data_IF_482203845572
#
_entry.id   IF_482203845572
#
_cell.length_a   1.000
_cell.length_b   1.000
_cell.length_c   1.000
_cell.angle_alpha   90.00
_cell.angle_beta   90.00
_cell.angle_gamma   90.00
#
_symmetry.space_group_name_H-M   'P 1'
#
loop_
_entity.id
_entity.type
_entity.pdbx_description
1 polymer ?
#
# COMPACT_ATOMS: atom_id res chain seq x y z
N UNK A 1 -3.24 -3.26 -15.15
CA UNK A 1 -2.17 -3.84 -15.30
C UNK A 1 -2.33 -4.82 -15.57
N UNK A 2 -2.58 -5.89 -16.84
CA UNK A 2 -2.20 -6.75 -16.91
C UNK A 2 -0.94 -7.20 -17.20
N UNK A 3 -0.07 -8.03 -16.57
CA UNK A 3 1.00 -8.26 -16.76
C UNK A 3 1.82 -9.41 -17.53
N UNK A 4 1.93 -9.00 -18.82
CA UNK A 4 2.58 -9.75 -19.89
C UNK A 4 3.93 -10.68 -18.99
N UNK A 5 3.24 -11.92 -19.00
CA UNK A 5 4.56 -12.96 -19.13
C UNK A 5 4.92 -13.61 -20.40
N UNK A 6 6.59 -13.34 -20.52
CA UNK A 6 7.41 -14.04 -21.39
C UNK A 6 7.58 -15.70 -20.82
N UNK A 7 6.45 -16.41 -21.47
CA UNK A 7 7.46 -18.03 -21.13
C UNK A 7 8.79 -18.12 -21.28
N UNK A 8 9.44 -18.38 -20.20
CA UNK A 8 11.22 -19.21 -20.85
C UNK A 8 11.17 -20.42 -21.39
N UNK A 9 11.18 -20.88 -22.71
CA UNK A 9 11.40 -22.28 -22.96
C UNK A 9 12.86 -23.12 -22.10
N UNK A 10 12.19 -23.67 -21.07
CA UNK A 10 12.25 -24.92 -19.94
C UNK A 10 12.77 -26.24 -20.43
N UNK A 11 14.03 -26.42 -21.51
CA UNK A 11 14.17 -27.52 -21.44
C UNK A 11 14.45 -29.11 -19.66
N UNK A 12 13.66 -29.92 -19.72
CA UNK A 12 13.25 -30.39 -18.70
C UNK A 12 14.31 -31.21 -18.36
N UNK A 13 14.59 -30.70 -17.12
CA UNK A 13 15.53 -31.89 -16.20
C UNK A 13 14.26 -32.20 -15.44
N UNK A 14 14.53 -33.46 -15.23
CA UNK A 14 13.69 -33.97 -14.18
C UNK A 14 14.82 -34.31 -12.88
N UNK A 15 14.27 -33.58 -11.93
CA UNK A 15 15.17 -34.23 -10.45
C UNK A 15 13.66 -34.32 -9.53
N UNK A 16 13.77 -35.38 -8.59
CA UNK A 16 12.99 -36.18 -7.90
C UNK A 16 12.36 -35.79 -6.37
N UNK A 17 11.38 -36.03 -5.73
CA UNK A 17 10.73 -35.11 -4.86
C UNK A 17 11.47 -35.89 -3.40
N UNK A 18 11.89 -35.10 -2.48
CA UNK A 18 11.69 -35.52 -0.62
C UNK A 18 11.38 -34.98 -0.17
N UNK A 19 10.38 -34.65 0.04
CA UNK A 19 9.12 -34.09 1.36
C UNK A 19 9.96 -34.37 2.52
N UNK A 20 10.16 -33.17 3.41
CA UNK A 20 10.01 -32.92 4.70
C UNK A 20 9.67 -31.56 4.97
N UNK A 21 8.86 -31.47 5.80
CA UNK A 21 8.50 -30.13 6.28
C UNK A 21 8.45 -29.91 8.07
N UNK A 22 10.24 -29.17 7.96
CA UNK A 22 10.48 -28.80 9.45
C UNK A 22 9.83 -27.41 9.50
N UNK A 23 8.68 -26.90 10.15
CA UNK A 23 8.35 -25.79 10.24
C UNK A 23 9.13 -25.46 11.21
N UNK A 24 9.98 -24.23 10.94
CA UNK A 24 10.77 -23.59 11.73
C UNK A 24 9.82 -22.32 12.01
N UNK A 25 9.89 -22.17 13.33
CA UNK A 25 8.99 -20.73 13.61
C UNK A 25 10.37 -19.87 13.59
N UNK A 26 10.11 -18.66 13.02
CA UNK A 26 10.74 -18.00 12.40
C UNK A 26 10.76 -16.72 13.89
N UNK A 27 11.96 -17.04 14.31
CA UNK A 27 12.71 -15.73 15.39
C UNK A 27 12.80 -14.14 14.98
N UNK A 28 12.30 -13.93 14.76
CA UNK A 28 12.50 -12.23 14.36
C UNK A 28 13.45 -11.54 15.43
N UNK A 29 14.18 -11.62 15.40
CA UNK A 29 15.43 -11.16 16.70
C UNK A 29 16.26 -9.96 15.87
N UNK A 30 16.31 -9.88 15.02
CA UNK A 30 17.04 -9.38 13.70
C UNK A 30 16.49 -7.86 13.78
N UNK A 31 15.90 -6.88 14.67
CA UNK A 31 15.49 -5.45 14.53
C UNK A 31 16.57 -4.99 13.96
N UNK A 32 16.36 -3.84 12.65
CA UNK A 32 16.97 -2.79 12.24
C UNK A 32 16.30 -1.73 12.91
N UNK A 33 17.42 -1.06 13.79
CA UNK A 33 17.27 -0.25 14.83
C UNK A 33 16.84 1.43 13.77
N UNK A 34 15.23 1.74 13.27
CA UNK A 34 15.22 2.82 12.34
C UNK A 34 15.34 3.77 13.47
N UNK A 35 17.04 5.25 13.11
CA UNK A 35 17.12 5.96 13.23
C UNK A 35 15.92 6.82 13.39
N UNK A 36 15.96 7.47 14.91
CA UNK A 36 14.74 8.81 14.97
C UNK A 36 14.92 9.78 13.44
N UNK A 37 16.05 10.08 13.00
CA UNK A 37 16.29 10.70 12.03
C UNK A 37 17.04 10.71 11.02
N UNK A 38 16.56 11.41 9.62
CA UNK A 38 17.54 10.84 8.61
C UNK A 38 19.05 11.77 8.83
N UNK A 39 19.72 11.31 7.67
CA UNK A 39 20.92 11.59 7.68
C UNK A 39 21.36 13.04 7.81
N UNK A 40 20.45 14.05 7.64
CA UNK A 40 20.39 15.13 7.42
C UNK A 40 19.68 15.93 9.35
N UNK A 41 19.25 14.84 10.50
CA UNK A 41 18.80 15.45 11.60
C UNK A 41 17.42 15.36 11.73
N UNK A 42 16.42 15.89 10.95
CA UNK A 42 15.21 15.79 10.51
C UNK A 42 14.44 14.37 10.81
N UNK A 43 13.42 14.52 11.83
CA UNK A 43 12.54 13.22 11.66
C UNK A 43 11.52 12.52 10.74
N UNK A 44 11.53 11.41 10.25
CA UNK A 44 10.54 11.05 9.45
C UNK A 44 9.05 11.41 9.60
N UNK A 45 8.55 11.73 8.14
CA UNK A 45 6.85 12.41 8.47
C UNK A 45 6.67 13.08 9.45
N UNK A 46 7.72 14.63 9.37
CA UNK A 46 6.97 15.56 9.96
C UNK A 46 6.10 16.14 9.76
N UNK A 47 4.59 16.59 10.01
CA UNK A 47 4.21 17.32 9.73
C UNK A 47 3.83 18.90 10.37
N UNK A 48 4.32 18.72 11.11
CA UNK A 48 4.58 20.33 11.92
C UNK A 48 5.74 21.37 11.55
N UNK A 49 6.65 20.84 10.63
CA UNK A 49 7.64 21.51 10.49
C UNK A 49 6.51 22.87 8.82
N UNK A 50 6.64 23.56 9.39
CA UNK A 50 6.65 25.18 8.66
C UNK A 50 7.25 24.78 6.97
N UNK A 51 6.64 24.35 6.15
CA UNK A 51 7.86 24.17 5.03
C UNK A 51 6.94 24.27 3.67
N UNK A 52 7.28 25.44 2.83
CA UNK A 52 5.64 25.06 1.34
C UNK A 52 5.55 23.89 0.92
N UNK A 53 6.40 22.89 0.92
CA UNK A 53 6.01 21.41 1.10
C UNK A 53 5.20 21.05 1.55
N UNK A 54 5.74 21.07 2.93
CA UNK A 54 4.37 20.80 4.52
C UNK A 54 2.49 21.35 3.85
N UNK A 55 2.62 22.85 3.32
CA UNK A 55 1.43 23.00 2.38
C UNK A 55 1.10 22.43 1.92
N UNK A 56 1.77 22.21 0.62
CA UNK A 56 1.17 21.24 -0.57
C UNK A 56 0.45 19.69 0.17
N UNK A 57 1.34 19.22 0.63
CA UNK A 57 1.09 17.95 1.97
C UNK A 57 -0.28 17.72 2.43
N UNK A 58 -0.19 18.98 2.99
CA UNK A 58 -1.82 19.18 3.87
C UNK A 58 -2.76 19.63 2.98
N UNK A 59 -2.95 20.44 1.75
CA UNK A 59 -3.77 20.90 0.87
C UNK A 59 -4.03 19.30 -0.05
N UNK A 60 -3.05 18.58 -0.12
CA UNK A 60 -2.97 17.15 -0.71
C UNK A 60 -3.91 16.28 0.20
N UNK A 61 -3.61 16.44 1.53
CA UNK A 61 -4.56 15.43 2.05
C UNK A 61 -5.94 15.73 3.03
N UNK A 62 -6.08 17.32 2.46
CA UNK A 62 -7.74 17.72 2.36
C UNK A 62 -8.26 17.53 1.18
N UNK A 63 -7.77 17.20 -0.47
CA UNK A 63 -8.53 17.03 -1.01
C UNK A 63 -8.92 15.55 -0.74
N UNK A 64 -7.73 14.70 -0.58
CA UNK A 64 -8.21 13.45 -0.32
C UNK A 64 -8.90 13.12 0.98
N UNK A 65 -9.14 13.69 1.94
CA UNK A 65 -10.38 13.30 2.77
C UNK A 65 -11.61 13.95 2.47
N UNK A 66 -11.43 14.44 1.65
CA UNK A 66 -13.00 15.37 1.38
C UNK A 66 -13.53 14.35 0.57
N UNK A 67 -13.01 13.67 -0.74
CA UNK A 67 -13.40 13.20 -2.10
C UNK A 67 -13.21 11.79 -1.84
N UNK A 68 -12.38 11.16 -0.86
CA UNK A 68 -12.33 10.02 -0.34
C UNK A 68 -13.72 9.03 0.02
N UNK A 69 -15.06 9.05 -0.47
CA UNK A 69 -16.35 8.77 -0.15
C UNK A 69 -16.49 7.32 -0.04
N UNK A 70 -17.14 6.41 0.21
CA UNK A 70 -18.03 5.11 0.21
C UNK A 70 -17.99 4.93 -1.30
N UNK A 71 -19.29 5.65 -1.83
CA UNK A 71 -19.22 5.96 -3.15
C UNK A 71 -18.81 5.81 -4.33
N UNK A 72 -17.63 6.81 -3.99
CA UNK A 72 -16.07 7.44 -4.77
C UNK A 72 -15.71 5.66 -5.24
N UNK A 73 -15.11 5.14 -3.85
CA UNK A 73 -14.30 4.57 -4.32
C UNK A 73 -14.50 2.95 -4.21
N UNK A 74 -15.94 2.77 -4.11
CA UNK A 74 -16.56 1.27 -5.03
C UNK A 74 -16.45 1.61 -6.30
N UNK A 75 -16.94 2.79 -7.00
CA UNK A 75 -16.91 3.00 -8.27
C UNK A 75 -15.51 2.97 -8.95
N UNK A 76 -14.49 3.38 -8.22
CA UNK A 76 -13.48 3.46 -9.07
C UNK A 76 -12.48 2.18 -8.56
N UNK A 77 -13.12 1.33 -7.62
CA UNK A 77 -12.75 -0.12 -7.41
C UNK A 77 -13.02 -0.86 -8.28
N UNK A 78 -14.64 -0.61 -8.98
CA UNK A 78 -15.01 -1.39 -9.74
C UNK A 78 -14.41 -0.90 -11.41
N UNK A 79 -14.53 -0.20 -11.68
CA UNK A 79 -13.50 0.20 -12.91
C UNK A 79 -12.24 -0.25 -12.85
N UNK A 80 -11.43 0.00 -11.98
CA UNK A 80 -10.09 -0.72 -12.23
C UNK A 80 -9.89 -2.46 -11.68
N UNK A 81 -10.68 -2.80 -11.22
CA UNK A 81 -10.71 -4.10 -11.30
C UNK A 81 -10.62 -5.44 -12.45
N UNK A 82 -11.25 -3.89 -13.63
CA UNK A 82 -11.28 -5.02 -14.44
C UNK A 82 -9.63 -4.79 -15.53
N UNK A 83 -9.04 -4.65 -14.93
CA UNK A 83 -7.23 -4.49 -15.22
C UNK A 83 -7.29 -3.62 -16.93
N UNK A 84 -8.38 -3.44 -17.51
CA UNK A 84 -8.47 -3.48 -19.01
C UNK A 84 -7.27 -1.91 -19.48
N UNK A 85 -6.55 -0.95 -18.93
CA UNK A 85 -6.24 -0.10 -19.30
C UNK A 85 -4.98 -0.50 -19.89
N UNK A 86 -3.63 -1.72 -19.42
CA UNK A 86 -2.75 -1.87 -20.11
C UNK A 86 -2.43 -2.91 -19.82
N UNK A 87 -1.38 -3.82 -21.11
CA UNK A 87 -0.79 -4.68 -20.39
C UNK A 87 0.85 -4.32 -20.80
N UNK A 88 1.56 -4.75 -19.62
CA UNK A 88 2.92 -4.59 -19.35
C UNK A 88 3.51 -5.28 -18.46
N UNK A 89 5.19 -5.26 -19.05
CA UNK A 89 5.44 -5.89 -17.60
C UNK A 89 6.01 -4.75 -16.40
N UNK A 90 6.14 -6.14 -15.25
CA UNK A 90 6.90 -5.42 -13.98
C UNK A 90 8.06 -4.02 -14.44
N UNK A 91 9.25 -4.49 -15.33
CA UNK A 91 10.09 -3.37 -15.55
C UNK A 91 9.46 -2.38 -16.14
N UNK A 92 8.91 -2.36 -17.28
CA UNK A 92 8.27 -1.32 -17.67
C UNK A 92 7.24 -0.29 -16.77
N UNK A 93 6.30 -0.99 -16.01
CA UNK A 93 5.99 -1.05 -14.35
C UNK A 93 6.60 0.08 -13.94
N UNK A 94 8.09 -0.12 -13.72
CA UNK A 94 9.12 0.55 -12.83
C UNK A 94 9.31 1.91 -13.60
N UNK A 95 9.65 1.60 -15.01
CA UNK A 95 10.17 2.68 -15.70
C UNK A 95 9.02 3.86 -16.24
N UNK A 96 7.85 3.38 -16.32
CA UNK A 96 6.50 4.46 -16.18
C UNK A 96 6.77 5.04 -14.88
N UNK A 97 7.16 4.91 -13.87
CA UNK A 97 7.33 5.70 -12.79
C UNK A 97 8.16 6.44 -12.76
N UNK A 98 9.04 6.41 -13.01
CA UNK A 98 10.21 7.83 -13.23
C UNK A 98 9.71 8.98 -13.97
N UNK A 99 8.40 8.58 -14.57
CA UNK A 99 7.63 10.47 -14.56
C UNK A 99 7.49 11.36 -13.60
N UNK A 100 7.19 10.37 -12.51
CA UNK A 100 6.43 11.13 -11.40
C UNK A 100 7.40 11.50 -10.25
N UNK A 101 6.78 12.50 -9.44
CA UNK A 101 6.83 12.96 -8.26
C UNK A 101 6.00 12.60 -7.05
N UNK A 102 5.94 11.67 -5.93
CA UNK A 102 4.73 11.65 -4.81
C UNK A 102 4.33 13.44 -4.33
N UNK A 103 3.15 13.19 -4.31
CA UNK A 103 3.05 14.95 -3.37
C UNK A 103 2.81 14.83 -1.65
N UNK A 104 2.45 13.61 -1.87
CA UNK A 104 2.13 13.04 -0.43
C UNK A 104 3.76 12.82 0.60
N UNK A 105 4.69 12.73 0.17
CA UNK A 105 5.91 12.44 0.72
C UNK A 105 6.45 13.55 1.19
N UNK A 106 6.32 13.92 2.77
CA UNK A 106 7.36 15.18 3.60
C UNK A 106 8.78 14.49 3.17
N UNK A 107 9.32 13.97 2.74
CA UNK A 107 10.93 12.85 3.11
C UNK A 107 11.29 12.88 1.58
N UNK A 108 10.59 12.69 0.84
CA UNK A 108 11.10 12.05 -0.75
C UNK A 108 10.77 13.51 -1.86
N UNK A 109 11.85 13.70 -2.28
CA UNK A 109 12.22 14.33 -3.85
C UNK A 109 12.63 13.73 -5.03
N UNK A 110 13.07 12.30 -4.70
CA UNK A 110 13.55 11.60 -5.93
C UNK A 110 12.46 10.45 -6.73
N UNK A 111 13.24 10.51 -7.95
CA UNK A 111 12.48 9.37 -8.81
C UNK A 111 11.89 8.37 -8.10
N UNK A 112 10.76 7.51 -8.36
CA UNK A 112 10.16 6.18 -7.91
C UNK A 112 11.18 5.41 -7.93
N UNK A 113 11.73 5.18 -9.06
CA UNK A 113 12.94 3.92 -9.17
C UNK A 113 13.62 3.84 -8.30
N UNK A 114 14.05 4.70 -7.55
CA UNK A 114 15.17 4.92 -6.80
C UNK A 114 14.49 4.41 -5.49
N UNK A 115 13.71 5.36 -5.27
CA UNK A 115 13.08 4.75 -3.90
C UNK A 115 12.18 2.91 -3.91
N UNK A 116 11.88 2.32 -5.07
CA UNK A 116 11.60 0.91 -4.91
C UNK A 116 13.04 0.09 -4.79
N UNK A 117 14.31 0.87 -5.55
CA UNK A 117 15.33 0.09 -5.65
C UNK A 117 15.91 0.40 -4.23
N UNK A 118 16.09 1.14 -3.51
CA UNK A 118 16.48 1.20 -2.40
C UNK A 118 15.66 0.43 -1.11
N UNK A 119 14.38 0.13 -1.30
CA UNK A 119 13.65 -0.80 -0.30
C UNK A 119 13.86 -1.77 -0.79
N UNK A 120 13.62 -2.34 -1.80
CA UNK A 120 14.05 -3.95 -2.17
C UNK A 120 15.52 -4.31 -1.99
N UNK A 121 16.60 -3.40 -1.87
CA UNK A 121 17.67 -3.48 -1.79
C UNK A 121 18.49 -3.55 0.11
N UNK A 122 17.51 -2.61 0.90
CA UNK A 122 17.21 -2.79 1.73
C UNK A 122 17.07 -4.16 2.62
N UNK A 123 15.98 -4.65 1.96
CA UNK A 123 15.00 -5.92 3.04
C UNK A 123 16.05 -7.16 1.94
N UNK A 124 16.81 -7.16 0.88
CA UNK A 124 17.52 -8.06 0.42
C UNK A 124 18.58 -8.29 1.91
N UNK A 125 19.19 -7.08 1.68
CA UNK A 125 20.14 -7.17 2.81
C UNK A 125 20.05 -7.66 4.47
N UNK A 126 19.11 -6.71 4.68
CA UNK A 126 18.28 -7.72 6.22
C UNK A 126 17.56 -8.72 6.50
N UNK A 127 16.91 -9.06 5.01
CA UNK A 127 16.17 -10.72 5.58
C UNK A 127 17.00 -11.08 3.95
N UNK A 128 17.88 -11.80 3.65
CA UNK A 128 18.94 -12.02 2.69
C UNK A 128 17.78 -13.66 2.10
N UNK A 129 17.12 -14.43 3.10
CA UNK A 129 16.32 -15.72 2.59
C UNK A 129 14.78 -15.51 2.39
N UNK A 130 14.56 -14.19 2.34
CA UNK A 130 12.97 -14.12 1.85
C UNK A 130 12.49 -12.98 0.73
N UNK A 131 13.32 -14.06 -0.36
CA UNK A 131 13.47 -13.36 -1.76
C UNK A 131 11.82 -12.94 -2.33
N UNK A 132 10.97 -13.39 -1.63
CA UNK A 132 9.47 -12.95 -1.95
C UNK A 132 9.46 -11.39 -1.22
N UNK A 133 9.90 -10.80 -0.52
CA UNK A 133 9.63 -9.67 0.56
C UNK A 133 10.44 -8.66 -0.26
N UNK A 134 12.13 -9.08 -1.13
CA UNK A 134 12.65 -8.60 -1.90
C UNK A 134 11.99 -8.03 -2.83
N UNK A 135 11.04 -8.87 -3.74
CA UNK A 135 10.54 -8.78 -4.80
C UNK A 135 9.27 -7.96 -4.68
N UNK A 136 8.48 -7.88 -3.10
CA UNK A 136 7.58 -7.06 -2.66
C UNK A 136 8.26 -5.35 -2.30
N UNK A 137 9.30 -5.60 -1.83
CA UNK A 137 9.70 -4.07 -1.64
C UNK A 137 9.67 -3.60 -3.48
N UNK A 138 10.41 -4.42 -4.07
CA UNK A 138 10.58 -4.23 -5.62
C UNK A 138 9.10 -3.30 -6.27
N UNK A 139 7.90 -3.63 -5.87
CA UNK A 139 7.00 -3.71 -6.37
C UNK A 139 5.39 -2.95 -5.94
N UNK A 140 5.75 -2.78 -4.51
CA UNK A 140 4.29 -2.09 -3.28
C UNK A 140 4.18 -0.68 -4.43
N UNK A 141 5.03 0.04 -4.73
CA UNK A 141 4.71 1.28 -5.42
C UNK A 141 4.05 1.39 -6.59
N UNK A 142 4.14 -0.01 -7.26
CA UNK A 142 3.84 0.06 -8.91
C UNK A 142 2.67 0.25 -8.94
N UNK A 143 1.18 0.52 -7.93
CA UNK A 143 0.03 1.26 -8.16
C UNK A 143 0.07 2.39 -8.66
N UNK A 144 1.46 3.08 -8.38
CA UNK A 144 1.27 4.93 -8.94
C UNK A 144 1.41 5.05 -10.40
N UNK A 145 1.03 3.78 -11.33
CA UNK A 145 0.81 4.02 -12.54
C UNK A 145 -0.44 4.90 -13.37
N UNK A 146 -1.09 4.51 -11.88
CA UNK A 146 -2.83 5.44 -11.52
C UNK A 146 -2.79 6.36 -12.65
N UNK A 147 -1.66 7.27 -12.29
CA UNK A 147 -0.80 8.73 -12.30
C UNK A 147 -0.95 8.64 -13.97
N UNK A 148 -0.21 8.15 -14.78
CA UNK A 148 -0.21 7.94 -16.07
C UNK A 148 -1.69 8.44 -17.30
N UNK A 149 -1.80 8.39 -17.90
CA UNK A 149 -2.87 9.19 -18.97
C UNK A 149 -3.47 7.62 -19.25
N UNK A 150 -2.48 6.79 -19.65
CA UNK A 150 -3.06 5.87 -20.31
C UNK A 150 -4.07 4.34 -19.43
N UNK A 151 -3.80 4.86 -17.39
CA UNK A 151 -4.44 4.44 -16.88
C UNK A 151 -5.32 4.91 -16.07
N UNK A 152 -5.51 6.54 -16.90
CA UNK A 152 -6.89 6.91 -16.50
C UNK A 152 -6.17 8.75 -16.04
N UNK A 153 -5.09 8.83 -15.06
CA UNK A 153 -4.03 9.81 -15.19
C UNK A 153 -5.45 10.76 -13.91
N UNK A 154 -5.05 10.06 -13.00
CA UNK A 154 -5.96 9.91 -11.71
C UNK A 154 -5.31 11.33 -10.95
N UNK A 155 -5.93 12.87 -10.21
CA UNK A 155 -4.61 13.03 -9.29
C UNK A 155 -3.86 12.40 -8.08
N UNK A 156 -3.33 12.77 -8.05
CA UNK A 156 -2.08 12.18 -6.78
C UNK A 156 -2.94 12.08 -5.65
N UNK A 157 -3.84 12.69 -5.38
CA UNK A 157 -5.11 12.63 -3.85
C UNK A 157 -5.87 11.43 -4.42
N UNK A 158 -5.95 10.62 -5.38
CA UNK A 158 -6.44 9.73 -5.79
C UNK A 158 -5.71 8.37 -6.05
N UNK A 159 -4.66 8.47 -5.91
CA UNK A 159 -3.16 7.26 -5.77
C UNK A 159 -2.41 7.50 -4.78
N UNK A 160 -2.00 8.19 -4.55
CA UNK A 160 -0.95 8.08 -3.39
C UNK A 160 -1.37 8.85 -1.87
N UNK A 161 -0.64 8.35 -0.94
CA UNK A 161 -0.73 8.53 0.45
C UNK A 161 -1.50 7.90 1.12
N UNK A 162 -1.45 8.42 2.75
CA UNK A 162 -1.69 7.10 3.77
C UNK A 162 -3.55 6.94 3.47
N UNK A 163 -3.65 5.71 3.69
CA UNK A 163 -4.87 5.39 3.54
C UNK A 163 -5.71 5.21 4.71
N UNK A 164 -7.04 4.93 5.06
CA UNK A 164 -7.81 4.72 5.79
C UNK A 164 -9.38 4.07 5.16
N UNK A 165 -10.18 3.01 5.64
CA UNK A 165 -11.39 2.56 5.68
C UNK A 165 -12.57 3.46 5.36
N UNK A 166 -13.00 3.79 4.21
CA UNK A 166 -14.46 4.53 4.15
C UNK A 166 -15.47 3.12 4.08
N UNK A 167 -16.79 4.40 4.41
CA UNK A 167 -17.80 3.38 4.95
C UNK A 167 -17.67 3.28 6.51
N UNK A 168 -16.64 3.43 7.16
CA UNK A 168 -17.06 3.35 8.70
C UNK A 168 -16.66 4.63 9.29
N UNK A 169 -16.52 5.16 10.90
CA UNK A 169 -16.02 6.10 11.49
C UNK A 169 -14.62 6.24 11.19
N UNK A 170 -14.00 7.61 10.66
CA UNK A 170 -12.69 7.76 10.67
C UNK A 170 -12.30 8.10 11.74
N UNK A 171 -11.31 7.47 12.40
CA UNK A 171 -10.20 7.22 13.43
C UNK A 171 -9.29 8.84 13.51
N UNK A 172 -9.19 9.29 14.45
CA UNK A 172 -8.27 10.81 14.91
C UNK A 172 -7.18 10.10 14.72
N UNK A 173 -6.82 9.28 14.58
CA UNK A 173 -5.05 8.89 13.86
C UNK A 173 -4.69 9.18 12.63
N UNK A 174 -5.78 9.40 12.00
CA UNK A 174 -5.88 10.20 10.05
C UNK A 174 -4.74 10.94 10.38
N UNK A 175 -3.74 11.63 9.23
CA UNK A 175 -2.96 12.54 9.21
C UNK A 175 -3.93 13.48 8.79
N UNK A 176 -3.71 14.82 9.02
CA UNK A 176 -4.79 16.06 8.83
C UNK A 176 -6.30 15.76 9.58
N UNK A 177 -6.53 14.99 10.77
CA UNK A 177 -8.40 14.10 10.59
C UNK A 177 -9.36 15.30 10.64
N UNK A 178 -8.77 16.86 10.82
CA UNK A 178 -9.99 17.86 11.17
C UNK A 178 -10.31 17.89 9.42
N UNK A 179 -9.75 17.40 8.61
CA UNK A 179 -10.72 17.85 7.16
C UNK A 179 -11.87 16.58 6.74
N UNK A 180 -11.91 15.78 7.47
CA UNK A 180 -12.78 14.59 7.32
C UNK A 180 -14.20 15.55 8.03
N UNK A 181 -14.01 16.19 8.46
CA UNK A 181 -15.58 17.34 8.96
C UNK A 181 -16.25 17.92 7.79
N UNK A 182 -15.37 18.07 6.83
CA UNK A 182 -16.23 18.35 5.08
C UNK A 182 -16.09 16.92 4.54
N UNK A 183 -15.84 16.11 4.54
CA UNK A 183 -16.56 14.70 3.96
C UNK A 183 -17.77 14.52 4.20
N UNK A 184 -18.42 14.02 3.07
CA UNK A 184 -19.93 14.20 3.28
C UNK A 184 -20.56 12.59 3.79
N UNK A 185 -19.70 11.94 3.82
CA UNK A 185 -19.68 10.38 4.88
C UNK A 185 -19.39 10.87 5.94
N UNK A 186 -18.73 11.61 6.93
CA UNK A 186 -18.83 12.15 7.93
C UNK A 186 -19.62 11.95 8.91
N UNK A 187 -21.11 12.81 8.27
CA UNK A 187 -21.88 13.12 9.16
C UNK A 187 -22.97 12.12 8.58
N UNK A 188 -23.06 11.10 7.21
CA UNK A 188 -23.68 10.44 6.95
C UNK A 188 -23.97 8.98 8.03
N UNK A 189 -25.56 8.66 8.27
CA UNK A 189 -25.58 8.08 9.75
C UNK A 189 -25.45 6.60 9.19
N UNK A 190 -25.15 6.21 7.92
CA UNK A 190 -24.69 4.65 6.92
C UNK A 190 -23.33 4.54 7.59
N UNK A 191 -22.62 5.48 7.50
CA UNK A 191 -21.50 5.40 7.57
C UNK A 191 -20.52 6.20 9.00
N UNK A 192 -20.90 6.97 9.34
CA UNK A 192 -20.48 7.21 10.72
C UNK A 192 -20.64 7.15 12.21
N UNK A 193 -20.67 5.43 11.87
CA UNK A 193 -21.06 4.94 12.85
C UNK A 193 -19.28 3.86 12.89
N UNK A 194 -18.92 3.11 14.38
CA UNK A 194 -18.29 2.65 14.40
C UNK A 194 -17.44 1.53 13.23
N UNK A 195 -18.52 0.61 12.82
CA UNK A 195 -18.57 0.09 12.02
C UNK A 195 -19.11 0.41 11.15
N UNK A 196 -20.16 1.42 11.10
CA UNK A 196 -20.55 1.88 9.23
C UNK A 196 -21.48 0.75 8.50
N UNK A 197 -20.38 0.28 7.49
CA UNK A 197 -21.30 -1.14 6.71
C UNK A 197 -20.69 -2.47 6.65
N UNK A 198 -19.62 -2.29 7.98
CA UNK A 198 -19.50 -3.35 8.02
C UNK A 198 -19.80 -4.14 9.45
N UNK A 199 -18.67 -5.44 9.80
CA UNK A 199 -18.99 -6.28 10.93
C UNK A 199 -18.10 -6.23 11.43
N UNK A 200 -18.36 -6.58 12.48
CA UNK A 200 -16.51 -6.75 13.60
C UNK A 200 -15.84 -8.06 13.35
N UNK A 201 -14.43 -7.89 13.36
CA UNK A 201 -13.67 -9.33 12.86
C UNK A 201 -13.87 -9.51 11.13
N UNK A 202 -14.56 -8.63 10.55
CA UNK A 202 -15.53 -9.17 9.20
C UNK A 202 -13.80 -9.30 8.62
N UNK A 203 -12.06 -9.39 8.74
CA UNK A 203 -11.35 -8.92 7.39
C UNK A 203 -11.19 -8.14 6.62
N UNK A 204 -10.07 -7.02 6.72
CA UNK A 204 -9.52 -6.30 5.89
C UNK A 204 -9.89 -5.72 4.59
N UNK A 205 -10.46 -7.68 4.22
CA UNK A 205 -10.10 -7.86 2.20
C UNK A 205 -11.49 -7.75 2.25
N UNK A 206 -12.52 -7.25 3.44
CA UNK A 206 -13.98 -7.21 2.86
C UNK A 206 -14.38 -5.33 3.45
N UNK A 207 -13.43 -4.88 3.52
CA UNK A 207 -12.74 -3.18 3.70
C UNK A 207 -12.52 -2.70 2.37
N UNK A 208 -13.71 -1.88 2.63
CA UNK A 208 -12.71 -0.85 1.64
C UNK A 208 -12.27 -0.06 1.91
N UNK A 209 -10.87 0.12 1.57
CA UNK A 209 -10.13 1.43 1.81
C UNK A 209 -10.20 2.62 0.99
N UNK A 210 -9.99 4.00 1.37
CA UNK A 210 -9.66 4.87 -0.11
C UNK A 210 -8.90 4.62 -0.68
N UNK A 211 -9.49 4.71 -2.02
CA UNK A 211 -8.73 4.09 -3.15
C UNK A 211 -7.34 4.92 -3.68
N UNK A 212 -6.20 4.12 -3.89
CA UNK A 212 -5.25 4.18 -4.71
C UNK A 212 -3.70 3.18 -4.80
N UNK A 213 -2.64 3.98 -5.09
CA UNK A 213 -1.81 2.60 -5.40
C UNK A 213 -1.34 1.51 -4.88
N UNK A 214 -2.30 0.95 -3.47
CA UNK A 214 -2.09 0.41 -2.81
C UNK A 214 -3.19 -1.52 -3.03
N UNK A 215 -4.78 -0.82 -2.83
CA UNK A 215 -5.37 -1.75 -3.63
C UNK A 215 -5.47 -1.81 -4.70
N UNK A 216 -4.61 -0.88 -5.73
CA UNK A 216 -4.56 -1.08 -7.16
C UNK A 216 -3.65 -2.25 -7.45
N UNK A 217 -2.86 -1.68 -7.09
CA UNK A 217 -1.67 -3.00 -7.22
C UNK A 217 -2.06 -4.35 -6.43
N UNK A 218 -2.69 -4.33 -5.35
CA UNK A 218 -3.30 -5.94 -4.88
C UNK A 218 -3.95 -6.71 -5.83
N UNK A 219 -4.89 -5.53 -6.56
CA UNK A 219 -5.86 -6.10 -7.85
C UNK A 219 -5.57 -6.84 -8.90
N UNK A 220 -3.94 -6.06 -9.23
CA UNK A 220 -3.34 -6.41 -9.92
C UNK A 220 -2.52 -7.48 -10.00
N UNK A 221 -1.78 -8.08 -8.52
CA UNK A 221 -1.37 -8.87 -8.16
C UNK A 221 -2.26 -10.27 -8.26
N UNK A 222 -3.61 -10.09 -7.82
CA UNK A 222 -4.63 -11.36 -7.61
C UNK A 222 -5.01 -11.60 -8.77
N UNK A 223 -5.38 -10.77 -9.86
CA UNK A 223 -6.18 -11.54 -10.92
C UNK A 223 -5.13 -12.15 -12.12
N UNK A 224 -3.41 -11.37 -12.10
CA UNK A 224 -2.91 -12.00 -12.54
C UNK A 224 -2.43 -13.53 -12.15
N UNK A 225 -2.84 -13.66 -10.68
CA UNK A 225 -2.91 -15.14 -10.32
C UNK A 225 -1.03 -14.95 -10.19
N UNK A 226 -0.80 -13.73 -9.28
CA UNK A 226 0.83 -13.85 -8.35
C UNK A 226 1.07 -15.26 -7.13
N UNK A 227 1.87 -15.41 -7.45
CA UNK A 227 2.44 -16.76 -6.68
C UNK A 227 3.67 -16.09 -5.39
N UNK A 228 3.11 -14.67 -5.33
CA UNK A 228 3.68 -14.19 -4.23
C UNK A 228 2.96 -15.07 -2.43
N UNK A 229 3.45 -14.52 -1.78
CA UNK A 229 2.32 -15.69 -0.36
C UNK A 229 2.05 -14.37 0.25
N UNK A 230 0.84 -14.92 0.92
CA UNK A 230 -0.32 -14.16 1.83
C UNK A 230 0.27 -12.54 2.36
N UNK A 231 1.16 -13.00 3.09
CA UNK A 231 1.81 -11.93 3.16
C UNK A 231 2.47 -10.51 2.54
N UNK A 232 2.84 -10.95 1.54
CA UNK A 232 3.56 -10.03 0.50
C UNK A 232 1.78 -9.16 -0.26
N UNK A 233 0.92 -9.69 -0.21
CA UNK A 233 -0.49 -9.36 -1.17
C UNK A 233 -0.66 -8.45 0.12
N UNK A 234 -0.83 -8.85 1.42
CA UNK A 234 -0.99 -7.95 2.42
C UNK A 234 -0.42 -6.63 2.76
N UNK A 235 1.15 -6.84 2.39
CA UNK A 235 1.91 -5.97 2.84
C UNK A 235 1.79 -4.74 1.45
N UNK A 236 1.82 -5.13 0.29
CA UNK A 236 1.14 -4.33 -1.12
C UNK A 236 -0.27 -3.72 -0.59
N UNK A 237 -1.29 -4.34 -0.55
CA UNK A 237 -2.48 -3.50 -0.08
C UNK A 237 -2.70 -2.54 1.15
N UNK A 238 -1.90 -2.95 2.04
CA UNK A 238 -1.84 -2.02 3.43
C UNK A 238 -0.38 -1.19 3.98
N UNK A 239 0.42 -1.01 3.30
CA UNK A 239 1.81 -0.56 3.94
C UNK A 239 1.51 1.04 3.47
N UNK A 240 0.18 1.49 3.32
CA UNK A 240 0.01 3.07 3.13
C UNK A 240 -0.95 3.10 4.52
N UNK A 241 -1.50 1.83 5.15
CA UNK A 241 -2.75 2.59 6.69
C UNK A 241 -2.23 2.47 7.55
N UNK A 242 -1.26 3.66 7.66
CA UNK A 242 -0.64 3.79 9.27
C UNK A 242 -1.60 3.92 10.29
N UNK A 243 -2.85 4.39 10.00
CA UNK A 243 -3.37 4.60 11.21
C UNK A 243 -3.83 2.89 11.48
N UNK A 244 -3.48 1.93 10.97
CA UNK A 244 -3.36 0.66 11.57
C UNK A 244 -2.19 0.46 11.99
N UNK A 245 -1.02 -0.11 10.77
CA UNK A 245 0.46 -0.30 11.23
C UNK A 245 1.26 0.66 12.34
N UNK A 246 1.08 1.79 12.91
CA UNK A 246 1.43 2.86 13.23
C UNK A 246 1.02 2.81 14.96
N UNK A 247 -0.76 3.13 14.35
CA UNK A 247 -1.45 3.86 15.82
C UNK A 247 -1.93 3.08 16.49
N UNK A 248 -2.12 1.67 15.91
CA UNK A 248 -3.37 0.13 16.30
C UNK A 248 -4.71 0.77 16.02
N UNK A 249 -5.10 1.63 15.04
CA UNK A 249 -6.57 1.85 14.74
C UNK A 249 -7.29 0.46 14.28
N UNK A 250 -8.41 0.93 14.38
CA UNK A 250 -9.41 -0.26 12.99
C UNK A 250 -8.81 -1.71 13.64
N UNK A 251 -7.78 -1.90 14.50
CA UNK A 251 -8.10 -3.45 14.80
C UNK A 251 -8.95 -4.37 14.83
N UNK A 252 -10.46 -3.57 15.11
CA UNK A 252 -11.72 -4.12 15.13
C UNK A 252 -12.41 -4.85 14.48
N UNK A 253 -11.61 -4.18 12.96
CA UNK A 253 -11.91 -4.66 11.70
C UNK A 253 -11.20 -5.93 11.14
N UNK A 254 -10.10 -6.49 11.75
CA UNK A 254 -9.02 -7.50 11.65
C UNK A 254 -9.71 -8.54 11.70
N UNK A 255 -9.33 -10.29 11.29
CA UNK A 255 -9.56 -11.47 11.14
C UNK A 255 -8.76 -12.00 11.78
N UNK A 256 -8.05 -13.19 12.17
CA UNK A 256 -7.22 -13.81 12.11
C UNK A 256 -6.08 -14.03 11.78
N UNK A 257 -6.31 -14.36 10.12
CA UNK A 257 -5.09 -13.74 9.18
C UNK A 257 -4.64 -12.56 9.10
N UNK A 258 -5.27 -11.66 8.49
CA UNK A 258 -4.77 -10.13 9.08
C UNK A 258 -3.84 -9.68 9.96
N UNK A 259 -4.46 -10.41 11.40
CA UNK A 259 -3.21 -10.34 12.29
C UNK A 259 -1.98 -11.01 12.33
N UNK A 260 -1.68 -12.32 11.80
CA UNK A 260 -0.83 -12.97 11.39
C UNK A 260 -0.11 -12.23 10.11
N UNK A 261 -0.50 -11.54 9.32
CA UNK A 261 0.30 -10.67 8.23
C UNK A 261 0.47 -9.68 8.74
N UNK A 262 -0.46 -8.83 9.58
CA UNK A 262 0.18 -7.67 10.08
C UNK A 262 1.29 -7.65 10.71
N UNK A 263 2.42 -8.89 11.11
CA UNK A 263 3.41 -8.51 11.78
C UNK A 263 4.88 -8.80 10.45
N UNK A 264 4.45 -8.99 9.17
CA UNK A 264 5.18 -8.60 8.10
C UNK A 264 5.28 -6.95 7.33
N UNK A 265 3.95 -6.61 7.74
CA UNK A 265 3.86 -5.16 7.75
C UNK A 265 4.51 -4.68 8.05
N UNK A 266 4.39 -4.57 10.05
CA UNK A 266 5.17 -4.23 10.61
C UNK A 266 6.81 -3.93 10.60
N UNK A 267 7.47 -5.72 9.63
CA UNK A 267 8.88 -5.81 9.13
C UNK A 267 9.20 -4.99 7.76
N UNK A 268 8.22 -5.04 7.11
CA UNK A 268 8.19 -4.16 5.66
C UNK A 268 8.26 -2.42 6.53
N UNK A 269 8.17 -1.98 7.63
CA UNK A 269 8.06 -0.54 7.72
C UNK A 269 9.25 -0.23 8.42
#
# INVERSE_FOLDING_TARGET
MTIAIEIPLTESENVENKTQSEQTELKLDGGFVVPDANAFGHTFRDYDIESERQKTVEEFYRVNHINQTYDYVRKLRDDYEKLNKREMSIWEGIELLNEFVDDSDPDLDMPQIEHLLQTAEAIRKDYPNEDWLHLTGLIHDLGKVLLHPDFGGLPQWAVVGDTFPVGCAYDESNVHFKYFKENPDYTNPKYNRKFGVYSEGCGLNNVFMSFGHDDYMYLVAKENKCTLPSAALFIIRYHSFYPLHKHGAYKCLMNEEDKENLKWLHVFK
#
